data_IF_254136125160
#
_entry.id   IF_254136125160
#
_cell.length_a   1.000
_cell.length_b   1.000
_cell.length_c   1.000
_cell.angle_alpha   90.00
_cell.angle_beta   90.00
_cell.angle_gamma   90.00
#
_symmetry.space_group_name_H-M   'P 1'
#
loop_
_entity.id
_entity.type
_entity.pdbx_description
1 polymer ?
#
# COMPACT_ATOMS: atom_id res chain seq x y z
N UNK A 1 16.31 -19.20 -16.27
CA UNK A 1 14.90 -19.79 -16.71
C UNK A 1 14.42 -18.27 -16.75
N UNK A 2 14.19 -17.43 -15.77
CA UNK A 2 13.03 -16.48 -15.96
C UNK A 2 13.61 -15.47 -16.97
N UNK A 3 14.87 -15.08 -17.18
CA UNK A 3 15.47 -13.60 -18.07
C UNK A 3 15.14 -14.27 -19.55
N UNK A 4 15.47 -15.93 -19.75
CA UNK A 4 14.91 -16.57 -21.37
C UNK A 4 13.44 -16.09 -21.48
N UNK A 5 12.44 -16.09 -20.15
CA UNK A 5 10.92 -16.20 -20.40
C UNK A 5 10.86 -14.85 -20.79
N UNK A 6 11.21 -13.76 -19.92
CA UNK A 6 10.80 -12.64 -20.37
C UNK A 6 11.59 -11.75 -21.63
N UNK A 7 12.24 -12.30 -22.51
CA UNK A 7 13.01 -11.87 -23.92
C UNK A 7 12.14 -12.37 -24.64
N UNK A 8 11.77 -13.76 -24.34
CA UNK A 8 11.04 -14.97 -25.33
C UNK A 8 9.80 -14.22 -25.44
N UNK A 9 8.67 -13.67 -24.35
CA UNK A 9 7.66 -12.18 -24.46
C UNK A 9 7.77 -10.74 -24.79
N UNK A 10 9.13 -10.28 -25.11
CA UNK A 10 9.57 -9.21 -25.93
C UNK A 10 9.44 -9.63 -27.24
N UNK A 11 9.96 -10.96 -27.29
CA UNK A 11 9.86 -10.80 -29.43
C UNK A 11 9.07 -11.55 -29.60
N UNK A 12 8.22 -12.29 -28.67
CA UNK A 12 6.46 -12.70 -29.35
C UNK A 12 5.49 -11.43 -29.60
N UNK A 13 5.69 -10.27 -28.95
CA UNK A 13 5.18 -9.20 -29.00
C UNK A 13 6.24 -8.01 -30.10
N UNK A 14 7.21 -8.38 -29.96
CA UNK A 14 8.23 -7.31 -30.83
C UNK A 14 8.09 -7.64 -32.32
N UNK A 15 7.92 -8.98 -32.76
CA UNK A 15 8.66 -9.69 -34.06
C UNK A 15 7.31 -10.18 -34.73
N UNK A 16 6.26 -10.14 -34.03
CA UNK A 16 4.55 -10.57 -34.90
C UNK A 16 4.16 -9.77 -35.51
N UNK A 17 3.26 -9.83 -36.09
CA UNK A 17 2.26 -8.95 -37.12
C UNK A 17 1.68 -8.09 -36.80
N UNK A 18 1.51 -6.51 -37.11
CA UNK A 18 0.86 -5.57 -36.53
C UNK A 18 -0.59 -6.29 -35.45
N UNK A 19 -1.18 -7.35 -36.21
CA UNK A 19 -2.23 -7.54 -35.68
C UNK A 19 -2.13 -8.48 -34.11
N UNK A 20 -1.07 -9.54 -34.39
CA UNK A 20 -0.48 -10.32 -33.17
C UNK A 20 -0.46 -9.32 -32.53
N UNK A 21 0.24 -8.30 -32.51
CA UNK A 21 0.23 -7.41 -31.62
C UNK A 21 -0.08 -6.83 -30.64
N UNK A 22 -1.45 -6.50 -31.60
CA UNK A 22 -2.56 -5.83 -30.87
C UNK A 22 -3.48 -5.98 -29.94
N UNK A 23 -3.33 -7.52 -30.89
CA UNK A 23 -4.27 -8.89 -29.77
C UNK A 23 -3.28 -9.12 -28.56
N UNK A 24 -2.44 -9.04 -28.58
CA UNK A 24 -1.43 -9.23 -27.40
C UNK A 24 -1.78 -8.11 -26.15
N UNK A 25 -1.42 -6.97 -27.07
CA UNK A 25 -1.78 -5.84 -26.13
C UNK A 25 -3.11 -6.16 -25.43
N UNK A 26 -3.94 -5.90 -26.40
CA UNK A 26 -5.82 -6.20 -25.49
C UNK A 26 -6.17 -7.09 -25.17
N UNK A 27 -5.70 -8.26 -25.22
CA UNK A 27 -6.22 -9.34 -24.30
C UNK A 27 -4.83 -10.33 -23.62
N UNK A 28 -3.59 -9.94 -23.64
CA UNK A 28 -2.70 -10.62 -22.71
C UNK A 28 -2.23 -9.78 -21.34
N UNK A 29 -2.15 -8.54 -22.05
CA UNK A 29 -1.83 -7.14 -20.53
C UNK A 29 -2.19 -7.65 -19.50
N UNK A 30 -1.20 -7.57 -18.62
CA UNK A 30 -1.37 -7.77 -16.79
C UNK A 30 -2.76 -6.65 -16.54
N UNK A 31 -2.69 -5.58 -16.97
CA UNK A 31 -3.30 -4.05 -16.44
C UNK A 31 -4.55 -4.67 -16.86
N UNK A 32 -5.23 -5.36 -17.84
CA UNK A 32 -6.29 -5.77 -18.24
C UNK A 32 -6.98 -6.91 -17.83
N UNK A 33 -6.07 -8.24 -17.48
CA UNK A 33 -6.59 -9.01 -16.67
C UNK A 33 -6.14 -9.12 -15.27
N UNK A 34 -6.49 -7.68 -14.05
CA UNK A 34 -6.49 -7.79 -12.97
C UNK A 34 -7.13 -9.45 -12.17
N UNK A 35 -8.25 -9.78 -12.63
CA UNK A 35 -9.13 -11.06 -11.57
C UNK A 35 -8.93 -11.92 -12.29
N UNK A 36 -9.28 -13.06 -11.33
CA UNK A 36 -9.15 -14.19 -11.62
C UNK A 36 -10.13 -14.83 -12.28
N UNK A 37 -10.05 -15.36 -12.76
CA UNK A 37 -11.41 -16.24 -13.93
C UNK A 37 -11.95 -17.33 -12.94
N UNK A 38 -12.05 -17.69 -11.74
CA UNK A 38 -11.72 -18.72 -11.38
C UNK A 38 -12.72 -18.10 -10.26
N UNK A 39 -12.67 -16.75 -9.42
CA UNK A 39 -13.47 -16.54 -8.27
C UNK A 39 -13.24 -14.49 -8.38
N UNK A 40 -13.20 -14.23 -9.46
CA UNK A 40 -13.75 -12.93 -9.63
C UNK A 40 -12.86 -12.18 -8.83
N UNK A 41 -11.65 -12.30 -7.89
CA UNK A 41 -10.86 -11.96 -7.42
C UNK A 41 -9.66 -11.14 -7.56
N UNK A 42 -8.98 -9.92 -7.37
CA UNK A 42 -7.61 -9.56 -7.98
C UNK A 42 -6.31 -10.74 -7.63
N UNK A 43 -6.09 -11.25 -8.68
CA UNK A 43 -4.95 -12.12 -8.66
C UNK A 43 -3.59 -10.96 -8.05
N UNK A 44 -3.62 -9.84 -8.90
CA UNK A 44 -2.26 -9.58 -8.68
C UNK A 44 -2.31 -8.57 -7.30
N UNK A 45 -2.04 -9.17 -6.20
CA UNK A 45 -2.12 -8.91 -4.86
C UNK A 45 -0.67 -8.78 -4.42
N UNK A 46 -0.03 -7.46 -3.52
CA UNK A 46 0.93 -7.21 -3.12
C UNK A 46 1.33 -8.24 -1.89
N UNK A 47 2.90 -9.08 -2.20
CA UNK A 47 2.96 -9.76 -1.10
C UNK A 47 4.22 -10.09 -0.87
N UNK A 48 4.71 -10.97 0.11
CA UNK A 48 6.36 -10.55 0.33
C UNK A 48 6.80 -9.33 1.15
N UNK A 49 7.70 -8.61 0.82
CA UNK A 49 8.75 -7.31 0.92
C UNK A 49 7.38 -6.26 1.02
N UNK A 50 6.41 -6.17 0.41
CA UNK A 50 5.80 -5.61 -0.57
C UNK A 50 4.84 -5.06 0.63
N UNK A 51 4.53 -6.33 1.45
CA UNK A 51 3.72 -6.74 2.05
C UNK A 51 4.24 -6.15 3.88
N UNK A 52 5.51 -6.52 4.05
CA UNK A 52 6.72 -6.09 4.51
C UNK A 52 6.75 -4.89 5.09
N UNK A 53 7.10 -3.78 4.14
CA UNK A 53 6.99 -2.29 4.02
C UNK A 53 5.83 -2.02 4.12
N UNK A 54 4.59 -2.17 3.90
CA UNK A 54 3.59 -1.89 4.78
C UNK A 54 2.79 -1.50 5.79
N UNK A 55 3.06 -3.59 6.39
CA UNK A 55 3.13 -3.71 7.68
C UNK A 55 3.89 -2.45 8.42
N UNK A 56 5.05 -2.58 8.22
CA UNK A 56 6.21 -1.65 8.98
C UNK A 56 5.78 -0.25 8.99
N UNK A 57 5.08 0.29 8.06
CA UNK A 57 4.43 1.58 7.84
C UNK A 57 3.82 1.53 8.72
N UNK A 58 2.31 1.28 8.84
CA UNK A 58 1.39 1.04 9.37
C UNK A 58 1.10 0.87 10.84
N UNK A 59 1.86 -0.19 11.09
CA UNK A 59 1.92 -0.56 12.64
C UNK A 59 2.12 0.92 13.77
N UNK A 60 1.35 0.42 14.78
CA UNK A 60 1.27 1.62 15.86
C UNK A 60 2.38 1.50 17.29
N UNK A 61 3.06 2.25 17.49
CA UNK A 61 3.99 2.19 18.90
C UNK A 61 2.71 2.47 19.97
N UNK A 62 1.82 1.56 20.71
CA UNK A 62 1.27 2.29 21.30
C UNK A 62 1.77 3.02 23.14
N UNK A 63 3.15 2.81 23.39
CA UNK A 63 3.37 3.48 24.23
C UNK A 63 3.96 5.36 24.28
N UNK A 64 3.34 5.86 23.19
CA UNK A 64 3.70 7.23 22.01
C UNK A 64 2.24 7.85 22.35
N UNK A 65 0.73 6.97 22.55
CA UNK A 65 -0.30 7.97 23.25
C UNK A 65 -0.07 9.39 24.38
N UNK A 66 0.61 9.06 25.17
CA UNK A 66 0.28 10.05 26.20
C UNK A 66 1.25 11.18 26.00
N UNK A 67 2.33 11.18 24.74
CA UNK A 67 2.42 12.27 24.15
C UNK A 67 2.31 12.73 22.98
N UNK A 68 0.89 12.25 22.42
CA UNK A 68 0.70 12.80 20.72
C UNK A 68 0.59 14.10 20.98
N UNK A 69 1.28 14.40 19.44
CA UNK A 69 0.98 15.65 19.21
C UNK A 69 -0.14 15.85 18.58
N UNK A 70 -0.53 17.37 18.57
CA UNK A 70 -1.73 17.33 17.09
C UNK A 70 -0.85 18.46 16.22
N UNK A 71 -1.36 18.43 15.26
CA UNK A 71 -1.19 18.50 13.96
C UNK A 71 -2.48 19.11 13.08
N UNK A 72 -2.07 20.15 12.03
CA UNK A 72 -3.20 20.75 11.41
C UNK A 72 -3.00 20.27 9.67
N UNK A 73 -2.05 20.07 9.15
CA UNK A 73 -1.91 19.59 7.73
C UNK A 73 -1.11 17.98 7.85
N UNK A 74 -0.96 17.52 6.84
CA UNK A 74 -0.23 16.51 5.95
C UNK A 74 0.92 16.98 6.20
N UNK A 75 0.91 18.37 5.38
CA UNK A 75 2.61 18.83 4.91
C UNK A 75 3.61 19.22 6.52
N UNK A 76 2.71 19.49 7.54
CA UNK A 76 3.02 19.73 9.07
C UNK A 76 3.89 18.53 9.56
N UNK A 77 3.16 17.62 9.46
CA UNK A 77 3.20 15.92 10.14
C UNK A 77 4.82 15.73 9.07
N UNK A 78 4.69 15.86 8.19
CA UNK A 78 6.28 15.21 6.73
C UNK A 78 7.37 16.28 7.51
N UNK A 79 7.00 17.44 7.73
CA UNK A 79 7.98 18.37 8.76
C UNK A 79 8.36 17.90 9.71
N UNK A 80 7.70 17.54 10.51
CA UNK A 80 7.87 17.35 11.88
C UNK A 80 8.51 15.75 11.94
N UNK A 81 8.17 15.09 11.03
CA UNK A 81 8.73 13.70 10.87
C UNK A 81 10.78 14.21 9.88
N UNK A 82 10.64 14.56 9.35
CA UNK A 82 11.58 14.59 8.82
C UNK A 82 12.95 15.21 9.42
N UNK A 83 12.50 16.08 10.89
CA UNK A 83 12.93 16.90 11.53
C UNK A 83 13.24 16.03 12.75
N UNK A 84 12.54 14.69 12.52
CA UNK A 84 13.03 13.99 13.80
C UNK A 84 12.32 14.06 14.87
N UNK A 85 11.32 14.77 15.20
CA UNK A 85 10.26 14.88 16.24
C UNK A 85 9.46 14.25 16.85
N UNK A 86 8.85 13.23 15.30
CA UNK A 86 7.96 12.45 15.84
C UNK A 86 8.86 11.33 15.04
N UNK A 87 8.32 10.09 15.42
CA UNK A 87 8.74 9.06 14.71
C UNK A 87 7.92 8.50 13.85
N UNK A 88 7.79 7.66 13.35
CA UNK A 88 6.83 7.03 11.98
C UNK A 88 5.65 6.23 12.74
N UNK A 89 6.27 5.61 13.66
CA UNK A 89 4.88 4.61 13.79
C UNK A 89 4.37 5.18 15.40
N UNK A 90 4.62 6.43 15.22
CA UNK A 90 4.19 7.32 16.71
C UNK A 90 2.99 7.92 16.36
N UNK A 91 1.73 7.71 17.82
CA UNK A 91 0.46 8.19 17.94
C UNK A 91 0.29 9.85 17.53
N UNK A 92 -0.50 10.12 16.90
CA UNK A 92 -0.19 11.56 16.64
C UNK A 92 -1.89 11.88 16.59
N UNK A 93 -2.55 13.00 16.58
CA UNK A 93 -3.39 13.66 16.22
C UNK A 93 -3.67 14.60 15.00
N UNK A 94 -4.74 14.61 14.05
CA UNK A 94 -4.54 15.54 12.55
C UNK A 94 -6.25 16.13 12.84
N UNK A 95 -6.02 16.89 12.30
CA UNK A 95 -7.18 17.88 11.81
C UNK A 95 -7.19 17.42 10.21
N UNK A 96 -8.85 16.87 10.33
CA UNK A 96 -9.48 16.62 9.41
C UNK A 96 -10.75 16.84 8.80
N UNK A 97 -11.10 17.34 7.67
CA UNK A 97 -12.28 18.50 7.43
C UNK A 97 -13.74 17.18 7.61
N UNK A 98 -14.65 17.38 7.97
CA UNK A 98 -15.58 16.46 8.04
C UNK A 98 -15.57 15.58 9.64
N UNK A 99 -14.30 15.49 9.83
CA UNK A 99 -13.97 14.36 11.01
C UNK A 99 -13.45 15.13 12.25
N UNK A 100 -13.18 16.35 12.05
CA UNK A 100 -12.14 16.79 13.35
C UNK A 100 -10.93 16.67 13.78
N UNK A 101 -10.79 15.99 14.95
CA UNK A 101 -9.79 15.39 15.23
C UNK A 101 -9.45 13.70 14.84
N UNK A 102 -8.82 13.53 14.78
CA UNK A 102 -8.32 12.18 13.89
C UNK A 102 -7.18 11.75 14.28
N UNK A 103 -7.34 10.36 15.43
CA UNK A 103 -6.26 9.86 15.84
C UNK A 103 -5.34 8.57 14.57
N UNK A 104 -3.99 9.03 13.96
CA UNK A 104 -3.10 8.46 13.63
C UNK A 104 -1.93 8.06 13.47
N UNK A 105 -1.33 7.84 12.72
CA UNK A 105 0.42 7.96 12.65
C UNK A 105 0.63 8.49 11.46
N UNK A 106 2.16 8.70 11.84
CA UNK A 106 2.99 9.12 10.07
C UNK A 106 2.81 8.68 9.23
N UNK A 107 3.19 6.89 9.69
CA UNK A 107 2.88 5.97 8.63
C UNK A 107 2.02 5.80 8.16
N UNK A 108 0.75 5.88 9.07
CA UNK A 108 -0.48 5.75 7.93
C UNK A 108 -0.76 6.97 6.87
N UNK A 109 -0.49 8.13 7.70
CA UNK A 109 -1.04 9.21 6.59
C UNK A 109 -0.21 9.31 5.51
N UNK A 110 1.18 8.45 5.65
CA UNK A 110 1.58 8.50 4.50
C UNK A 110 1.22 7.37 3.08
N UNK A 111 1.03 6.35 3.80
CA UNK A 111 -0.12 5.54 3.57
C UNK A 111 -1.38 5.47 2.45
N UNK A 112 -1.92 6.25 3.26
CA UNK A 112 -3.20 6.81 2.87
C UNK A 112 -3.11 8.32 1.57
N UNK A 113 -2.04 8.67 1.91
CA UNK A 113 -2.09 9.66 0.85
C UNK A 113 -1.83 9.17 -0.29
N UNK A 114 -0.91 7.62 -0.70
CA UNK A 114 -0.51 7.01 -1.95
C UNK A 114 -1.81 6.43 -1.99
N UNK A 115 -3.17 6.32 -1.42
CA UNK A 115 -4.04 5.81 -1.92
C UNK A 115 -4.71 6.69 -2.50
N UNK A 116 -6.08 6.30 -3.25
CA UNK A 116 -6.92 7.27 -3.74
C UNK A 116 -7.69 7.86 -2.77
N UNK A 117 -8.46 9.13 -1.87
CA UNK A 117 -9.09 9.64 -1.01
C UNK A 117 -10.48 9.36 -0.82
N UNK A 118 -10.98 8.54 -1.65
CA UNK A 118 -12.58 7.43 -1.56
C UNK A 118 -12.11 6.34 -0.95
N UNK A 119 -11.05 5.64 -1.51
CA UNK A 119 -10.29 4.47 -0.46
C UNK A 119 -9.72 4.64 1.32
N UNK A 120 -9.65 5.68 1.51
CA UNK A 120 -9.76 6.19 3.40
C UNK A 120 -10.13 5.31 3.93
N UNK A 121 -10.11 5.35 5.02
CA UNK A 121 -10.67 3.95 6.21
C UNK A 121 -10.70 4.39 7.33
N UNK A 122 -11.45 5.28 7.29
CA UNK A 122 -11.97 5.87 9.21
C UNK A 122 -12.75 4.89 9.90
N UNK A 123 -12.44 4.71 11.07
CA UNK A 123 -13.03 4.19 11.44
C UNK A 123 -13.25 5.13 13.17
N UNK A 124 -13.59 4.50 13.91
CA UNK A 124 -14.81 5.43 15.16
C UNK A 124 -14.18 4.63 15.78
N UNK A 125 -13.62 4.96 17.50
CA UNK A 125 -13.04 4.18 18.51
C UNK A 125 -14.58 4.39 19.42
N UNK A 126 -14.38 3.38 20.52
CA UNK A 126 -15.11 3.43 21.42
C UNK A 126 -15.31 5.29 22.40
N UNK A 127 -14.26 6.13 22.31
CA UNK A 127 -14.06 7.31 22.58
C UNK A 127 -14.86 8.25 21.74
N UNK A 128 -15.22 7.98 20.81
CA UNK A 128 -15.83 9.01 19.60
C UNK A 128 -14.98 9.73 18.91
N UNK A 129 -13.34 9.38 19.28
CA UNK A 129 -12.58 10.10 18.24
C UNK A 129 -12.32 9.00 17.11
N UNK A 130 -12.15 9.48 15.35
CA UNK A 130 -12.11 9.11 14.57
C UNK A 130 -10.41 8.42 14.27
N UNK A 131 -10.43 6.98 13.88
CA UNK A 131 -8.78 6.43 13.82
C UNK A 131 -8.58 6.87 11.82
N UNK A 132 -7.95 7.23 11.69
CA UNK A 132 -7.27 6.85 9.90
C UNK A 132 -6.83 6.30 9.50
N UNK A 133 -6.84 4.99 8.96
CA UNK A 133 -5.88 4.00 8.75
C UNK A 133 -6.00 2.65 9.57
N UNK A 134 -5.83 1.50 9.26
CA UNK A 134 -5.57 0.21 9.94
C UNK A 134 -3.90 -0.61 9.77
N UNK A 135 -3.51 -0.77 10.41
CA UNK A 135 -2.87 -2.06 9.89
C UNK A 135 -2.90 -2.72 9.19
N UNK A 136 -1.83 -2.72 7.70
CA UNK A 136 -1.99 -3.20 6.49
C UNK A 136 -1.35 -4.67 6.18
N UNK A 137 -2.04 -5.68 6.61
CA UNK A 137 -1.65 -6.71 6.58
C UNK A 137 -2.45 -7.85 5.01
N UNK A 138 -1.55 -8.81 4.84
CA UNK A 138 -2.32 -9.40 3.27
C UNK A 138 -3.62 -9.51 2.88
N UNK A 139 -4.56 -10.03 4.13
CA UNK A 139 -5.78 -9.54 3.59
C UNK A 139 -6.20 -8.45 3.68
N UNK A 140 -6.02 -7.10 4.38
CA UNK A 140 -6.55 -5.88 4.52
C UNK A 140 -6.60 -5.48 3.29
N UNK A 141 -5.19 -5.47 2.55
CA UNK A 141 -4.21 -5.31 1.63
C UNK A 141 -5.31 -5.97 0.26
N UNK A 142 -5.43 -6.80 0.27
CA UNK A 142 -6.35 -7.87 -0.61
C UNK A 142 -7.20 -7.49 -0.79
N UNK A 143 -8.56 -6.97 0.40
CA UNK A 143 -9.85 -6.43 0.26
C UNK A 143 -9.45 -5.00 -0.11
N UNK A 144 -8.40 -4.04 0.00
CA UNK A 144 -8.41 -2.40 -0.60
C UNK A 144 -8.40 -2.74 -1.77
N UNK A 145 -7.23 -3.67 -2.25
CA UNK A 145 -7.37 -4.03 -3.93
C UNK A 145 -8.45 -4.42 -4.98
N UNK A 146 -9.58 -5.15 -4.07
CA UNK A 146 -10.70 -5.26 -3.87
C UNK A 146 -11.96 -4.48 -4.49
N UNK A 147 -11.99 -3.22 -3.72
CA UNK A 147 -12.63 -2.13 -3.07
C UNK A 147 -12.42 -1.32 -4.13
N UNK A 148 -10.90 -0.86 -4.28
CA UNK A 148 -10.37 -0.05 -5.48
C UNK A 148 -10.72 -0.61 -7.00
N UNK A 149 -11.19 -1.93 -7.02
CA UNK A 149 -11.82 -2.37 -9.05
C UNK A 149 -12.82 -1.80 -8.60
N UNK A 150 -13.62 -2.59 -7.55
CA UNK A 150 -15.12 -1.98 -7.67
C UNK A 150 -15.56 -0.75 -7.81
N UNK A 151 -14.88 0.12 -7.56
CA UNK A 151 -15.34 1.49 -7.40
C UNK A 151 -14.62 2.25 -8.99
N UNK A 152 -13.43 2.20 -9.29
CA UNK A 152 -12.72 2.37 -10.27
C UNK A 152 -12.16 1.42 -11.16
N UNK A 153 -12.27 0.40 -11.56
CA UNK A 153 -11.85 -0.36 -12.58
C UNK A 153 -10.41 -0.73 -12.58
N UNK A 154 -10.41 -1.54 -13.65
CA UNK A 154 -8.75 -1.69 -14.41
C UNK A 154 -7.79 -1.03 -13.99
N UNK A 155 -7.62 0.20 -14.46
CA UNK A 155 -6.29 1.45 -15.00
C UNK A 155 -6.18 1.68 -13.41
N UNK A 156 -7.01 2.02 -12.68
CA UNK A 156 -6.31 2.73 -11.32
C UNK A 156 -6.23 1.89 -10.75
N UNK A 157 -6.86 0.38 -10.55
CA UNK A 157 -6.45 -0.53 -9.47
C UNK A 157 -4.55 -0.78 -10.32
N UNK A 158 -4.53 -1.28 -11.35
CA UNK A 158 -2.64 -0.99 -11.68
C UNK A 158 -2.44 0.01 -11.30
N UNK A 159 -2.54 1.16 -11.27
CA UNK A 159 -1.86 2.13 -10.97
C UNK A 159 -1.78 2.14 -9.09
N UNK A 160 -2.91 2.16 -8.26
CA UNK A 160 -2.86 2.18 -6.90
C UNK A 160 -2.36 0.74 -6.74
N UNK A 161 -2.04 -0.65 -7.38
CA UNK A 161 -1.08 -1.26 -7.13
C UNK A 161 0.28 -1.07 -7.33
N UNK A 162 0.63 0.02 -8.50
CA UNK A 162 2.31 0.35 -8.35
C UNK A 162 2.63 1.36 -7.61
N UNK A 163 1.97 2.15 -7.22
CA UNK A 163 2.25 2.96 -6.14
C UNK A 163 2.68 2.18 -4.80
N UNK A 164 1.65 1.44 -4.04
CA UNK A 164 1.30 -0.26 -2.63
C UNK A 164 2.75 -0.51 -3.23
N UNK A 165 3.29 -1.41 -4.79
CA UNK A 165 4.38 -1.85 -4.83
C UNK A 165 5.95 -1.14 -4.31
N UNK A 166 5.74 0.72 -5.24
CA UNK A 166 6.77 1.19 -5.27
C UNK A 166 7.02 1.83 -3.66
N UNK A 167 5.70 2.29 -2.76
CA UNK A 167 5.85 2.23 -1.08
C UNK A 167 6.36 1.00 -0.25
N UNK A 168 6.14 -0.15 -0.32
CA UNK A 168 6.49 -1.19 0.49
C UNK A 168 7.43 -1.33 -0.17
N UNK A 169 8.10 -1.34 -1.26
CA UNK A 169 9.75 -1.97 -1.47
C UNK A 169 10.49 -0.85 -0.79
N UNK A 170 10.33 0.41 -0.75
CA UNK A 170 11.31 1.37 -0.29
C UNK A 170 10.52 1.49 1.24
N UNK A 171 9.84 0.96 1.99
CA UNK A 171 10.20 0.91 3.46
C UNK A 171 10.12 -0.23 4.24
N UNK A 172 9.75 -1.44 3.61
CA UNK A 172 10.71 -2.74 3.55
C UNK A 172 12.40 -2.43 3.77
N UNK A 173 13.28 -1.75 2.60
CA UNK A 173 14.55 -1.15 2.46
C UNK A 173 14.94 -0.37 4.18
N UNK A 174 13.94 1.08 3.88
CA UNK A 174 14.37 1.15 5.56
C UNK A 174 14.26 0.81 6.77
N UNK A 175 13.31 -0.16 6.99
CA UNK A 175 13.15 -0.79 8.14
C UNK A 175 14.01 -1.80 8.46
N UNK A 176 15.38 -2.78 7.34
CA UNK A 176 16.16 -3.08 7.43
C UNK A 176 15.92 -4.66 8.26
N UNK A 177 14.42 -4.78 7.96
CA UNK A 177 14.01 -6.13 8.58
C UNK A 177 14.91 -7.59 7.92
N UNK A 178 15.43 -8.02 8.90
CA UNK A 178 16.86 -9.22 8.36
C UNK A 178 16.10 -10.20 9.57
N UNK A 179 15.72 -11.80 8.86
CA UNK A 179 15.28 -12.83 9.71
C UNK A 179 16.40 -13.47 9.87
N UNK A 180 17.09 -13.45 11.20
CA UNK A 180 18.45 -14.59 10.88
C UNK A 180 18.55 -16.07 11.04
N UNK A 181 18.91 -16.64 10.52
CA UNK A 181 18.75 -18.45 10.27
C UNK A 181 19.19 -18.96 11.78
N UNK A 182 19.77 -18.10 12.43
CA UNK A 182 20.22 -18.88 14.09
C UNK A 182 18.98 -19.15 14.55
N UNK A 183 17.89 -18.22 14.37
CA UNK A 183 16.25 -18.55 14.67
C UNK A 183 15.80 -20.23 14.94
N UNK A 184 16.97 -20.97 14.20
CA UNK A 184 16.41 -22.49 13.64
C UNK A 184 17.12 -23.25 15.13
N UNK A 185 18.26 -22.80 15.69
CA UNK A 185 18.35 -23.58 16.94
C UNK A 185 18.17 -22.83 18.19
N UNK A 186 17.09 -22.48 18.40
CA UNK A 186 16.45 -22.30 19.57
C UNK A 186 15.21 -23.06 19.84
#
# INVERSE_FOLDING_TARGET
LHLCDRRQRQMCIRDRSVEAQAEARTLMLSSHNILSTKDGKPVAVPSQDMILGTYYLTVVRENTKDNAKTFATYDEVMLAYEAGVIGLQDVLYIRMPGYGRVETTAGRLIFNHALFPELWQYAQNEDGTYTLGKVMDKKTVGKLVDQCFQLFGNEKTAELLDRIKSLGYSFARRAGMTVALSLIHI
#
